data_IF_464936980765
#
_entry.id   IF_464936980765
#
_cell.length_a   1.000
_cell.length_b   1.000
_cell.length_c   1.000
_cell.angle_alpha   90.00
_cell.angle_beta   90.00
_cell.angle_gamma   90.00
#
_symmetry.space_group_name_H-M   'P 1'
#
loop_
_entity.id
_entity.type
_entity.pdbx_description
1 polymer ?
#
# COMPACT_ATOMS: atom_id res chain seq x y z
N UNK A 1 10.55 -3.85 -1.66
CA UNK A 1 10.67 -2.59 -0.65
C UNK A 1 9.45 -2.91 0.04
N UNK A 2 9.54 -3.16 1.52
CA UNK A 2 8.54 -2.60 2.72
C UNK A 2 8.48 -1.83 3.42
N UNK A 3 7.74 -1.25 3.61
CA UNK A 3 7.76 -0.20 4.44
C UNK A 3 6.82 -0.08 5.58
N UNK A 4 6.93 -0.55 7.10
CA UNK A 4 5.69 0.04 8.00
C UNK A 4 5.52 1.39 8.69
N UNK A 5 4.95 1.41 9.07
CA UNK A 5 3.83 2.80 9.23
C UNK A 5 2.83 2.59 10.82
N UNK A 6 3.72 3.36 11.60
CA UNK A 6 3.58 3.16 12.74
C UNK A 6 2.76 4.87 13.46
N UNK A 7 1.75 4.57 14.13
CA UNK A 7 1.53 6.16 14.35
C UNK A 7 2.03 6.42 16.42
N UNK A 8 2.58 7.26 16.47
CA UNK A 8 3.59 7.27 18.14
C UNK A 8 2.82 7.80 18.82
N UNK A 9 1.19 8.22 18.60
CA UNK A 9 0.03 8.69 19.65
C UNK A 9 -0.80 8.86 19.33
N UNK A 10 -1.98 7.82 19.84
CA UNK A 10 -3.50 8.02 19.63
C UNK A 10 -3.87 7.47 21.33
N UNK A 11 -4.64 8.11 21.89
CA UNK A 11 -4.55 8.08 23.28
C UNK A 11 -5.39 6.98 23.50
N UNK A 12 -4.44 5.86 24.33
CA UNK A 12 -4.74 4.46 24.57
C UNK A 12 -3.16 3.42 24.32
N UNK A 13 -3.52 2.09 24.90
CA UNK A 13 -2.06 1.59 25.45
C UNK A 13 -2.00 0.64 24.04
N UNK A 14 -2.29 1.11 22.74
CA UNK A 14 -1.94 0.08 21.30
C UNK A 14 -1.95 1.04 20.27
N UNK A 15 -0.62 0.99 19.65
CA UNK A 15 -0.12 1.65 18.44
C UNK A 15 -0.87 1.43 17.35
N UNK A 16 -1.74 1.62 16.65
CA UNK A 16 -1.43 1.32 15.03
C UNK A 16 -0.47 1.27 14.18
N UNK A 17 -0.46 -0.01 13.66
CA UNK A 17 0.47 0.06 12.44
C UNK A 17 -0.07 -0.56 11.68
N UNK A 18 0.49 -0.52 10.19
CA UNK A 18 0.54 -1.78 8.77
C UNK A 18 1.59 -1.74 8.45
N UNK A 19 1.71 -2.79 7.58
CA UNK A 19 2.44 -2.95 6.46
C UNK A 19 2.33 -2.64 5.32
N UNK A 20 2.93 -2.13 4.56
CA UNK A 20 3.16 -1.84 3.03
C UNK A 20 4.25 -2.20 2.10
N UNK A 21 3.56 -3.35 1.26
CA UNK A 21 4.42 -3.64 0.31
C UNK A 21 4.76 -3.05 -1.08
N UNK A 22 6.01 -1.95 -0.88
CA UNK A 22 5.77 -0.89 -1.81
C UNK A 22 6.68 -1.95 -3.39
N UNK A 23 6.20 -1.14 -4.10
CA UNK A 23 6.39 -1.64 -5.72
C UNK A 23 6.80 0.20 -6.17
N UNK A 24 7.55 0.11 -7.16
CA UNK A 24 7.76 1.60 -7.96
C UNK A 24 8.22 1.67 -9.74
N UNK A 25 7.34 2.57 -10.08
CA UNK A 25 7.38 2.57 -11.80
C UNK A 25 7.67 3.77 -12.44
N UNK A 26 8.17 4.43 -13.59
CA UNK A 26 7.97 4.89 -14.41
C UNK A 26 7.08 4.76 -15.93
N UNK A 27 6.47 3.74 -15.60
CA UNK A 27 5.63 3.43 -16.33
C UNK A 27 4.22 4.00 -16.60
N UNK A 28 3.95 5.29 -17.34
CA UNK A 28 2.72 5.51 -17.20
C UNK A 28 1.72 4.92 -17.91
N UNK A 29 1.74 4.31 -18.66
CA UNK A 29 0.99 3.03 -19.99
C UNK A 29 0.03 2.33 -18.63
N UNK A 30 0.27 1.91 -17.37
CA UNK A 30 0.14 1.03 -16.48
C UNK A 30 -1.25 1.97 -15.82
N UNK A 31 -0.72 3.39 -15.61
CA UNK A 31 -2.24 4.00 -15.20
C UNK A 31 -3.38 3.92 -15.96
N UNK A 32 -4.72 3.66 -15.77
CA UNK A 32 -6.10 3.25 -16.62
C UNK A 32 -6.45 4.71 -16.51
N UNK A 33 -8.09 4.72 -16.98
CA UNK A 33 -8.72 5.80 -16.56
C UNK A 33 -9.80 5.85 -14.74
N UNK A 34 -9.85 4.25 -14.42
CA UNK A 34 -10.46 4.17 -13.25
C UNK A 34 -9.53 3.45 -11.75
N UNK A 35 -8.05 2.81 -12.67
CA UNK A 35 -7.11 2.04 -11.62
C UNK A 35 -5.40 1.95 -12.63
N UNK A 36 -4.87 1.98 -11.38
CA UNK A 36 -3.48 1.77 -12.15
C UNK A 36 -3.39 -0.08 -12.10
N UNK A 37 -2.70 -0.65 -13.07
CA UNK A 37 -2.53 -1.89 -13.02
C UNK A 37 -1.05 -2.21 -12.57
N UNK A 38 -1.00 -3.42 -11.78
CA UNK A 38 0.31 -4.08 -11.46
C UNK A 38 0.39 -5.34 -11.75
N UNK A 39 1.28 -6.13 -12.04
CA UNK A 39 1.58 -7.12 -12.37
C UNK A 39 2.52 -7.65 -11.10
N UNK A 40 2.36 -8.88 -10.80
CA UNK A 40 2.66 -9.45 -9.85
C UNK A 40 3.30 -11.15 -9.61
N UNK A 41 4.78 -11.36 -9.54
CA UNK A 41 4.81 -13.17 -9.38
C UNK A 41 3.85 -13.93 -8.67
N UNK A 42 3.42 -14.70 -8.61
CA UNK A 42 2.69 -15.47 -7.60
C UNK A 42 3.26 -15.43 -5.91
N UNK A 43 4.29 -15.90 -6.02
CA UNK A 43 4.67 -16.30 -4.29
C UNK A 43 5.08 -14.99 -3.90
N UNK A 44 5.30 -13.62 -3.77
CA UNK A 44 5.27 -12.36 -3.26
C UNK A 44 3.70 -12.43 -3.21
N UNK A 45 2.76 -12.11 -3.90
CA UNK A 45 1.07 -12.24 -4.15
C UNK A 45 1.12 -13.25 -3.12
N UNK A 46 0.99 -14.18 -3.36
CA UNK A 46 0.40 -15.23 -2.16
C UNK A 46 1.01 -14.91 -0.58
N UNK A 47 2.43 -14.70 -0.17
CA UNK A 47 2.68 -13.96 0.74
C UNK A 47 1.88 -12.91 1.36
N UNK A 48 1.78 -12.07 0.68
CA UNK A 48 0.62 -10.83 0.51
C UNK A 48 -0.39 -11.17 1.03
N UNK A 49 -1.15 -11.86 0.54
CA UNK A 49 -2.57 -11.80 0.95
C UNK A 49 -2.77 -12.86 1.97
N UNK A 50 -1.66 -13.78 2.38
CA UNK A 50 -2.11 -15.03 3.48
C UNK A 50 -2.66 -14.01 4.87
N UNK A 51 -3.09 -15.13 4.93
CA UNK A 51 -4.08 -14.80 6.39
C UNK A 51 -4.37 -15.99 7.44
N UNK A 52 -4.43 -15.67 8.30
CA UNK A 52 -4.62 -14.35 9.20
C UNK A 52 -3.29 -13.72 9.74
N UNK A 53 -3.83 -12.20 9.76
CA UNK A 53 -2.12 -11.40 10.02
C UNK A 53 -2.71 -10.65 11.18
N UNK A 54 -2.17 -10.51 12.06
CA UNK A 54 -2.15 -9.47 13.26
C UNK A 54 -1.68 -7.87 12.61
N UNK A 55 -0.70 -7.71 11.87
CA UNK A 55 -1.05 -6.30 11.13
C UNK A 55 -1.18 -6.39 10.07
N UNK A 56 -2.72 -5.30 9.74
CA UNK A 56 -3.07 -5.09 8.35
C UNK A 56 -1.73 -4.85 7.08
N UNK A 57 -2.18 -5.47 5.99
CA UNK A 57 -0.97 -5.58 5.27
C UNK A 57 -1.99 -4.74 3.86
N UNK A 58 -0.69 -4.43 3.00
CA UNK A 58 -1.43 -3.19 1.42
C UNK A 58 -0.62 -3.56 0.97
N UNK A 59 -0.77 -3.12 -0.58
CA UNK A 59 0.20 -3.33 -1.89
C UNK A 59 0.20 -1.69 -2.49
N UNK A 60 1.45 -0.93 -2.17
CA UNK A 60 1.43 0.16 -2.75
C UNK A 60 2.25 -0.02 -4.32
N UNK A 61 1.21 1.07 -5.26
CA UNK A 61 2.59 0.88 -6.54
C UNK A 61 2.95 2.83 -6.81
N UNK A 62 4.01 3.13 -6.46
CA UNK A 62 4.65 4.17 -6.54
C UNK A 62 4.32 4.37 -8.09
N UNK A 63 3.99 5.46 -8.83
CA UNK A 63 4.32 6.17 -9.93
C UNK A 63 5.20 7.22 -9.95
N UNK A 64 6.38 7.75 -10.70
CA UNK A 64 7.02 8.52 -10.54
C UNK A 64 7.21 8.97 -12.02
N UNK A 65 7.36 10.26 -12.08
CA UNK A 65 7.34 10.69 -13.69
C UNK A 65 8.42 10.12 -14.87
N UNK A 66 8.32 9.91 -15.83
CA UNK A 66 9.00 9.63 -17.31
C UNK A 66 10.38 10.32 -17.20
N UNK A 67 10.36 11.56 -17.17
CA UNK A 67 11.35 12.33 -17.31
C UNK A 67 11.43 13.38 -15.98
N UNK A 68 12.81 13.97 -15.75
CA UNK A 68 13.22 14.98 -14.72
C UNK A 68 13.55 14.24 -13.40
N UNK A 69 13.73 15.38 -12.38
CA UNK A 69 14.22 14.50 -10.88
C UNK A 69 13.08 13.63 -9.93
N UNK A 70 13.41 12.65 -9.89
CA UNK A 70 12.35 11.27 -9.10
C UNK A 70 12.80 12.32 -7.75
N UNK A 71 13.68 12.76 -7.13
CA UNK A 71 13.90 12.90 -5.78
C UNK A 71 13.95 14.22 -5.80
N UNK A 72 13.63 15.10 -4.73
CA UNK A 72 14.26 16.21 -4.11
C UNK A 72 14.56 16.21 -2.95
N UNK A 73 16.13 16.61 -2.48
CA UNK A 73 16.23 16.73 -1.08
C UNK A 73 16.46 17.83 -0.51
N UNK A 74 16.26 18.37 0.91
CA UNK A 74 17.17 19.49 1.52
C UNK A 74 17.19 18.90 2.63
N UNK A 75 17.41 19.49 3.57
CA UNK A 75 17.31 19.63 5.21
C UNK A 75 16.17 19.98 5.65
N UNK A 76 15.14 20.61 5.01
CA UNK A 76 13.64 20.78 5.52
C UNK A 76 12.44 19.83 4.72
N UNK A 77 13.28 18.92 3.73
CA UNK A 77 12.42 18.42 2.82
C UNK A 77 12.43 16.89 2.49
N UNK A 78 11.74 15.84 2.28
CA UNK A 78 12.20 15.13 1.40
C UNK A 78 11.05 15.05 0.05
N UNK A 79 10.68 15.63 -0.91
CA UNK A 79 10.27 15.71 -1.92
C UNK A 79 10.02 14.33 -2.92
N UNK A 80 9.02 13.80 -3.53
CA UNK A 80 8.99 13.45 -4.70
C UNK A 80 7.74 13.43 -5.44
N UNK A 81 8.35 13.69 -6.74
CA UNK A 81 7.17 14.31 -7.62
C UNK A 81 6.04 13.18 -8.32
N UNK A 82 5.49 12.16 -7.30
CA UNK A 82 5.27 11.07 -7.68
C UNK A 82 3.51 11.03 -7.00
N UNK A 83 3.01 9.72 -7.30
CA UNK A 83 1.71 9.87 -7.38
C UNK A 83 1.91 7.66 -6.63
N UNK A 84 0.94 7.69 -5.03
CA UNK A 84 1.66 6.48 -4.87
C UNK A 84 -0.09 5.71 -5.12
N UNK A 85 -0.36 4.47 -5.76
CA UNK A 85 -2.14 4.00 -5.54
C UNK A 85 -1.77 2.94 -4.62
N UNK A 86 -2.40 2.59 -3.98
CA UNK A 86 -3.13 1.12 -2.85
C UNK A 86 -4.14 0.70 -3.07
N UNK A 87 -3.90 -0.84 -2.43
CA UNK A 87 -5.16 -1.71 -2.11
C UNK A 87 -4.83 -2.47 -0.96
N UNK A 88 -5.79 -2.46 0.38
CA UNK A 88 -5.85 -3.37 0.90
C UNK A 88 -5.83 -4.96 0.63
N UNK A 89 -4.47 -5.64 1.28
CA UNK A 89 -4.52 -7.09 0.67
C UNK A 89 -5.36 -7.87 1.19
N UNK A 90 -6.71 -8.05 2.02
CA UNK A 90 -7.62 -8.44 2.19
C UNK A 90 -8.79 -8.33 1.02
N UNK A 91 -8.23 -7.29 0.51
CA UNK A 91 -9.44 -6.90 -0.54
C UNK A 91 -8.89 -7.16 -2.67
N UNK A 92 -7.70 -7.89 -2.39
CA UNK A 92 -7.16 -8.27 -3.07
C UNK A 92 -7.78 -10.02 -3.46
N UNK A 93 -8.08 -10.41 -4.80
CA UNK A 93 -8.43 -11.77 -5.34
C UNK A 93 -7.21 -12.79 -4.65
N UNK A 94 -7.77 -13.71 -4.66
CA UNK A 94 -7.30 -14.90 -4.48
C UNK A 94 -6.29 -15.19 -5.82
N UNK A 95 -5.29 -15.84 -5.71
CA UNK A 95 -4.26 -16.13 -6.85
C UNK A 95 -4.88 -17.61 -7.23
N UNK A 96 -5.49 -17.67 -8.43
CA UNK A 96 -5.63 -19.07 -8.96
C UNK A 96 -4.86 -20.06 -9.20
N UNK A 97 -4.83 -21.19 -8.58
CA UNK A 97 -4.37 -22.15 -8.60
C UNK A 97 -3.39 -22.30 -9.93
N UNK A 98 -2.70 -23.00 -9.62
CA UNK A 98 -1.52 -23.23 -10.84
C UNK A 98 -0.77 -21.94 -11.67
N UNK A 99 -1.34 -20.59 -11.28
CA UNK A 99 -0.78 -19.31 -11.72
C UNK A 99 0.29 -18.68 -11.72
N UNK A 100 1.64 -18.42 -12.26
CA UNK A 100 2.43 -17.72 -11.62
C UNK A 100 2.75 -16.48 -11.44
N UNK A 101 1.80 -15.87 -11.71
CA UNK A 101 1.65 -14.64 -11.63
C UNK A 101 0.21 -13.96 -11.68
N UNK A 102 0.09 -12.71 -10.81
CA UNK A 102 -1.47 -11.86 -11.05
C UNK A 102 -1.44 -10.76 -11.38
N UNK A 103 -2.62 -9.64 -11.82
CA UNK A 103 -2.86 -8.53 -12.44
C UNK A 103 -3.70 -8.30 -10.98
N UNK A 104 -3.23 -7.26 -10.32
CA UNK A 104 -4.07 -6.20 -9.49
C UNK A 104 -4.36 -5.20 -9.95
N UNK A 105 -5.79 -4.56 -9.27
CA UNK A 105 -6.45 -3.15 -10.20
C UNK A 105 -6.25 -2.40 -8.79
N UNK A 106 -5.45 -1.42 -8.93
CA UNK A 106 -5.47 -0.38 -7.54
C UNK A 106 -6.37 0.98 -8.30
N UNK A 107 -7.18 1.22 -7.23
CA UNK A 107 -8.18 2.37 -8.09
C UNK A 107 -7.91 3.38 -7.89
N UNK A 108 -8.19 4.19 -8.80
CA UNK A 108 -7.65 5.96 -8.63
C UNK A 108 -8.17 6.32 -7.42
N UNK A 109 -8.80 6.36 -6.91
CA UNK A 109 -9.79 6.94 -5.30
C UNK A 109 -8.59 6.68 -4.24
N UNK A 110 -7.80 5.47 -4.57
CA UNK A 110 -6.60 4.47 -3.65
C UNK A 110 -5.65 5.46 -3.79
N UNK A 111 -5.47 6.68 -3.37
CA UNK A 111 -4.24 8.15 -3.76
C UNK A 111 -3.68 7.59 -2.31
N UNK A 112 -2.52 7.53 -1.79
CA UNK A 112 -1.87 7.62 -0.52
C UNK A 112 -1.47 9.14 -0.74
N UNK A 113 -2.71 9.96 0.15
CA UNK A 113 -2.46 11.39 0.39
C UNK A 113 -2.75 11.02 1.93
N UNK A 114 -2.68 12.14 3.07
CA UNK A 114 -2.70 12.16 4.45
C UNK A 114 -4.07 11.65 4.90
N UNK A 115 -5.48 11.98 4.41
CA UNK A 115 -6.61 11.82 4.53
C UNK A 115 -6.79 10.14 4.69
N UNK A 116 -6.43 9.30 3.89
CA UNK A 116 -6.38 7.93 3.33
C UNK A 116 -5.33 7.04 4.52
N UNK A 117 -4.20 7.88 4.65
CA UNK A 117 -3.13 7.89 5.52
C UNK A 117 -3.42 7.20 7.02
N UNK A 118 -4.67 8.33 7.26
CA UNK A 118 -4.96 8.27 8.27
C UNK A 118 -6.09 7.61 8.79
N UNK A 119 -6.95 7.44 7.71
CA UNK A 119 -8.14 6.44 7.84
C UNK A 119 -7.62 4.74 7.80
N UNK A 120 -6.57 4.55 7.27
CA UNK A 120 -5.82 3.34 7.10
C UNK A 120 -5.34 3.11 8.86
N UNK A 121 -4.88 4.09 9.40
CA UNK A 121 -4.46 4.04 10.83
C UNK A 121 -5.36 3.91 11.73
N UNK A 122 -7.07 4.55 11.31
CA UNK A 122 -7.93 4.28 12.18
C UNK A 122 -8.63 2.78 12.42
N UNK A 123 -8.58 2.71 11.07
CA UNK A 123 -9.38 1.38 10.41
C UNK A 123 -7.93 0.05 11.52
N UNK A 124 -6.97 0.23 11.28
CA UNK A 124 -6.39 -0.55 12.37
C UNK A 124 -6.27 -0.22 13.48
N UNK A 125 -6.20 0.76 14.36
CA UNK A 125 -6.51 0.57 15.56
C UNK A 125 -8.10 0.08 16.12
N UNK A 126 -9.09 0.29 15.39
CA UNK A 126 -10.46 -0.37 15.32
C UNK A 126 -10.44 -2.52 15.43
N UNK A 127 -9.42 -2.20 14.40
CA UNK A 127 -9.22 -3.94 14.47
C UNK A 127 -8.68 -4.72 15.63
N UNK A 128 -7.93 -3.88 16.33
CA UNK A 128 -6.80 -3.94 17.38
C UNK A 128 -7.65 -4.01 18.73
N UNK A 129 -8.45 -2.81 18.81
CA UNK A 129 -9.43 -3.15 19.80
C UNK A 129 -9.97 -4.21 19.99
N UNK A 130 -10.89 -4.37 18.97
CA UNK A 130 -11.38 -5.94 18.48
C UNK A 130 -11.30 -6.99 19.07
N UNK A 131 -9.87 -6.96 19.07
CA UNK A 131 -9.18 -8.47 18.98
C UNK A 131 -9.08 -8.58 20.74
N UNK A 132 -9.15 -7.63 21.67
CA UNK A 132 -8.98 -7.64 22.93
C UNK A 132 -9.83 -7.44 24.04
N UNK A 133 -11.04 -7.53 23.04
CA UNK A 133 -12.74 -7.51 23.70
C UNK A 133 -12.86 -8.75 23.59
#
# INVERSE_FOLDING_TARGET
MDLTIVSSEMDGVVVPQFDLQLKCTAQQNLLRSDHMIWRMKAEPYRKLIQQPRMTPAYLGVLLLPEEGPWLSVSEERLVTPSRMYWQAASELAPLEEGSESVTVRLPRSNLFEREQVRGILQRAAEQLRGMFC
#
